data_IF_052906325339
#
_entry.id   IF_052906325339
#
_cell.length_a   1.000
_cell.length_b   1.000
_cell.length_c   1.000
_cell.angle_alpha   90.00
_cell.angle_beta   90.00
_cell.angle_gamma   90.00
#
_symmetry.space_group_name_H-M   'P 1'
#
loop_
_entity.id
_entity.type
_entity.pdbx_description
1 polymer ?
#
# COMPACT_ATOMS: atom_id res chain seq x y z
N UNK A 1 26.72 6.78 -5.91
CA UNK A 1 26.35 7.52 -7.13
C UNK A 1 25.33 6.52 -7.57
N UNK A 2 23.81 6.14 -7.21
CA UNK A 2 23.15 5.78 -7.46
C UNK A 2 22.95 6.36 -8.83
N UNK A 3 22.84 5.37 -9.67
CA UNK A 3 22.10 5.41 -11.52
C UNK A 3 20.90 5.20 -10.88
N UNK A 4 20.33 6.48 -11.41
CA UNK A 4 18.64 6.46 -11.61
C UNK A 4 18.91 5.57 -12.95
N UNK A 5 17.47 4.71 -13.11
CA UNK A 5 16.85 4.21 -14.07
C UNK A 5 16.73 4.83 -15.27
N UNK A 6 16.76 4.78 -16.38
CA UNK A 6 17.14 5.55 -17.43
C UNK A 6 15.26 5.78 -18.02
N UNK A 7 14.49 6.94 -17.62
CA UNK A 7 13.87 7.85 -18.17
C UNK A 7 13.37 7.76 -19.68
N UNK A 8 12.53 6.02 -19.30
CA UNK A 8 11.99 6.11 -20.90
C UNK A 8 10.65 4.44 -20.91
N UNK A 9 10.26 5.04 -20.21
CA UNK A 9 9.01 4.50 -19.30
C UNK A 9 7.83 5.39 -19.21
N UNK A 10 6.45 5.91 -20.31
CA UNK A 10 5.52 6.57 -19.95
C UNK A 10 5.11 6.33 -18.84
N UNK A 11 4.80 7.64 -18.10
CA UNK A 11 4.38 7.84 -16.94
C UNK A 11 2.73 7.62 -16.63
N UNK A 12 2.22 6.98 -17.24
CA UNK A 12 0.99 6.44 -17.27
C UNK A 12 0.69 5.25 -17.86
N UNK A 13 1.55 4.33 -17.58
CA UNK A 13 1.23 2.81 -17.52
C UNK A 13 1.04 1.82 -16.27
N UNK A 14 0.56 1.36 -16.08
CA UNK A 14 0.57 0.06 -15.01
C UNK A 14 1.92 -0.12 -14.15
N UNK A 15 2.33 -0.08 -15.50
CA UNK A 15 4.31 -0.56 -15.06
C UNK A 15 4.56 0.35 -14.10
N UNK A 16 4.08 2.08 -13.86
CA UNK A 16 4.74 2.55 -13.05
C UNK A 16 4.56 2.36 -11.61
N UNK A 17 2.97 1.72 -11.97
CA UNK A 17 2.68 1.13 -10.50
C UNK A 17 3.08 0.42 -10.16
N UNK A 18 3.62 -0.79 -10.60
CA UNK A 18 3.91 -2.02 -10.26
C UNK A 18 5.83 -1.70 -10.06
N UNK A 19 6.25 -0.62 -9.73
CA UNK A 19 7.66 -0.20 -9.63
C UNK A 19 7.81 -0.20 -8.12
N UNK A 20 6.69 0.58 -7.70
CA UNK A 20 7.15 0.42 -6.07
C UNK A 20 6.54 -0.54 -4.98
N UNK A 21 6.10 -1.33 -5.84
CA UNK A 21 5.44 -2.61 -4.65
C UNK A 21 6.33 -3.55 -4.88
N UNK A 22 7.24 -3.44 -5.93
CA UNK A 22 8.77 -4.26 -6.00
C UNK A 22 10.35 -3.61 -5.85
N UNK A 23 10.10 -2.83 -5.00
CA UNK A 23 11.60 -2.49 -4.86
C UNK A 23 11.69 -2.31 -2.82
N UNK A 24 13.19 -2.43 -3.21
CA UNK A 24 13.73 -2.58 -1.39
C UNK A 24 15.14 -1.67 -2.04
N UNK A 25 15.72 -1.63 -0.82
CA UNK A 25 16.86 -1.22 -0.69
C UNK A 25 17.47 -2.58 0.07
N UNK A 26 18.89 -2.94 -0.09
CA UNK A 26 20.12 -3.31 -0.04
C UNK A 26 20.19 -3.04 1.82
N UNK A 27 20.53 -3.88 2.10
CA UNK A 27 21.14 -3.48 3.66
C UNK A 27 21.79 -3.05 4.21
N UNK A 28 22.80 -2.69 3.12
CA UNK A 28 23.51 -1.31 3.21
C UNK A 28 22.43 0.14 2.43
N UNK A 29 21.65 -0.14 2.34
CA UNK A 29 20.81 0.99 1.46
C UNK A 29 21.75 1.87 0.19
N UNK A 30 22.70 0.80 -0.43
CA UNK A 30 23.15 1.13 -1.61
C UNK A 30 23.01 0.81 -2.82
N UNK A 31 21.75 -0.48 -2.75
CA UNK A 31 21.50 -1.32 -3.87
C UNK A 31 19.74 -1.35 -4.20
N UNK A 32 19.26 -0.95 -5.24
CA UNK A 32 18.08 -1.13 -5.39
C UNK A 32 18.03 -2.31 -5.74
N UNK A 33 16.82 -3.41 -5.03
CA UNK A 33 16.56 -4.30 -5.43
C UNK A 33 15.59 -4.73 -5.84
N UNK A 34 15.26 -4.90 -6.96
CA UNK A 34 13.45 -5.24 -7.91
C UNK A 34 13.30 -6.59 -7.47
N UNK A 35 12.14 -6.97 -6.82
CA UNK A 35 12.05 -8.41 -6.67
C UNK A 35 10.74 -8.88 -7.71
N UNK A 36 10.61 -9.61 -7.83
CA UNK A 36 9.98 -10.57 -9.08
C UNK A 36 8.52 -10.81 -8.64
N UNK A 37 7.99 -10.62 -7.22
CA UNK A 37 6.54 -10.88 -6.73
C UNK A 37 6.10 -9.64 -6.43
N UNK A 38 4.92 -10.02 -6.03
CA UNK A 38 3.98 -8.90 -4.89
C UNK A 38 3.63 -9.62 -3.16
N UNK A 39 4.51 -9.45 -2.91
CA UNK A 39 3.91 -9.41 -1.43
C UNK A 39 3.88 -8.36 -0.38
N UNK A 40 2.09 -8.69 0.17
CA UNK A 40 1.81 -7.31 1.11
C UNK A 40 1.70 -7.65 2.49
N UNK A 41 2.33 -6.80 3.09
CA UNK A 41 2.03 -6.62 4.55
C UNK A 41 1.28 -5.93 5.16
N UNK A 42 0.58 -6.44 6.17
CA UNK A 42 -0.28 -6.09 6.61
C UNK A 42 -0.05 -5.77 8.42
N UNK A 43 -0.19 -4.57 8.39
CA UNK A 43 -0.18 -3.98 9.99
C UNK A 43 -1.33 -4.18 10.88
N UNK A 44 -0.78 -5.09 11.34
CA UNK A 44 -2.07 -6.30 12.59
C UNK A 44 -1.64 -5.49 14.21
N UNK A 45 -2.54 -4.63 14.95
CA UNK A 45 -2.38 -4.07 16.34
C UNK A 45 -2.75 -5.65 17.25
N UNK A 46 -1.52 -5.72 17.57
CA UNK A 46 -1.62 -7.12 18.55
C UNK A 46 -1.32 -6.89 20.24
N UNK A 47 -2.02 -7.42 21.06
CA UNK A 47 -1.62 -7.09 22.98
C UNK A 47 -0.25 -6.88 23.29
N UNK A 48 0.68 -6.98 22.61
CA UNK A 48 2.25 -7.20 22.50
C UNK A 48 2.75 -5.92 21.45
N UNK A 49 1.88 -5.31 21.21
CA UNK A 49 2.59 -4.66 19.89
C UNK A 49 1.84 -4.85 18.52
N UNK A 50 2.25 -3.89 17.33
CA UNK A 50 2.50 -4.10 16.28
C UNK A 50 3.22 -4.72 15.27
N UNK A 51 2.54 -6.02 14.84
CA UNK A 51 3.27 -6.72 13.74
C UNK A 51 3.20 -6.54 12.45
N UNK A 52 3.78 -6.93 11.59
CA UNK A 52 3.80 -6.80 9.78
C UNK A 52 3.48 -8.60 9.50
N UNK A 53 2.82 -9.17 9.66
CA UNK A 53 2.83 -10.29 8.61
C UNK A 53 2.19 -10.01 7.05
N UNK A 54 2.90 -11.22 6.06
CA UNK A 54 3.11 -10.84 4.74
C UNK A 54 2.19 -11.59 4.12
N UNK A 55 1.37 -11.19 3.26
CA UNK A 55 0.48 -11.93 2.20
C UNK A 55 1.39 -12.11 1.11
N UNK A 56 1.60 -13.68 0.86
CA UNK A 56 3.13 -13.79 -0.12
C UNK A 56 2.03 -14.19 -1.15
N UNK A 57 2.45 -13.45 -2.60
CA UNK A 57 2.13 -13.61 -4.17
C UNK A 57 0.38 -12.68 -4.29
N UNK A 58 0.74 -12.28 -3.48
CA UNK A 58 -0.81 -11.52 -3.70
C UNK A 58 -2.03 -11.08 -5.09
N UNK A 59 -0.79 -10.87 -6.18
CA UNK A 59 -1.18 -10.77 -7.37
C UNK A 59 -1.99 -11.80 -8.07
N UNK A 60 -1.74 -13.15 -7.52
CA UNK A 60 -2.12 -14.28 -8.18
C UNK A 60 -3.74 -14.56 -7.66
N UNK A 61 -3.82 -14.22 -6.28
CA UNK A 61 -4.99 -14.38 -5.78
C UNK A 61 -6.01 -13.56 -5.68
N UNK A 62 -7.55 -13.90 -5.91
CA UNK A 62 -8.94 -13.12 -5.62
C UNK A 62 -8.91 -12.40 -4.89
N UNK A 63 -9.94 -11.55 -4.65
CA UNK A 63 -10.04 -10.76 -3.36
C UNK A 63 -10.81 -11.60 -2.57
N UNK A 64 -11.48 -12.02 -3.01
CA UNK A 64 -12.07 -13.13 -2.29
C UNK A 64 -11.22 -14.09 -1.12
N UNK A 65 -9.77 -14.72 -1.55
CA UNK A 65 -9.10 -15.33 -1.09
C UNK A 65 -8.04 -14.21 -0.39
N UNK A 66 -7.67 -13.37 -0.84
CA UNK A 66 -7.39 -12.40 -0.11
C UNK A 66 -7.35 -11.70 1.17
N UNK A 67 -9.37 -11.65 1.00
CA UNK A 67 -10.26 -11.65 2.47
C UNK A 67 -10.06 -13.09 3.57
N UNK A 68 -10.12 -13.38 3.13
CA UNK A 68 -9.81 -14.60 3.80
C UNK A 68 -8.30 -15.29 4.56
N UNK A 69 -7.59 -15.00 3.20
CA UNK A 69 -6.05 -14.54 4.06
C UNK A 69 -5.76 -13.24 4.72
N UNK A 70 -6.35 -12.80 4.83
CA UNK A 70 -6.02 -11.47 5.98
C UNK A 70 -6.95 -11.77 7.20
N UNK A 71 -8.20 -12.27 7.15
CA UNK A 71 -9.01 -12.52 8.66
C UNK A 71 -7.92 -13.54 9.14
N UNK A 72 -7.50 -14.97 8.53
CA UNK A 72 -6.80 -16.11 9.18
C UNK A 72 -5.98 -15.08 9.42
N UNK A 73 -4.48 -14.75 9.29
CA UNK A 73 -3.34 -13.98 9.16
C UNK A 73 -3.40 -13.00 10.28
N UNK A 74 -4.30 -12.44 10.56
CA UNK A 74 -4.89 -11.15 11.61
C UNK A 74 -5.36 -11.68 12.93
N UNK A 75 -5.65 -13.08 12.70
CA UNK A 75 -6.81 -13.57 14.24
C UNK A 75 -5.21 -14.32 14.60
N UNK A 76 -4.31 -15.06 13.92
CA UNK A 76 -3.23 -16.11 13.78
C UNK A 76 -1.98 -14.92 14.72
N UNK A 77 -2.11 -13.35 13.86
CA UNK A 77 -1.33 -12.61 14.48
C UNK A 77 -1.71 -12.17 16.01
N UNK A 78 -2.95 -12.22 16.72
CA UNK A 78 -3.70 -11.58 17.40
C UNK A 78 -3.14 -12.59 18.88
N UNK A 79 -3.30 -14.07 18.25
CA UNK A 79 -3.15 -15.19 18.72
C UNK A 79 -2.10 -15.50 19.09
N UNK A 80 -0.75 -14.92 18.58
CA UNK A 80 0.91 -15.49 18.90
C UNK A 80 0.95 -16.77 17.75
N UNK A 81 0.20 -16.94 17.30
CA UNK A 81 0.59 -18.25 16.30
C UNK A 81 1.25 -18.09 14.69
N UNK A 82 1.62 -16.64 14.69
CA UNK A 82 2.83 -16.57 13.48
C UNK A 82 3.84 -16.93 13.50
N UNK A 83 4.52 -17.73 12.67
CA UNK A 83 5.26 -18.07 11.77
C UNK A 83 6.71 -17.00 11.61
N UNK A 84 7.81 -17.17 11.88
CA UNK A 84 8.45 -16.17 11.44
C UNK A 84 9.04 -15.88 10.28
N UNK A 85 8.88 -16.64 9.42
CA UNK A 85 8.86 -16.99 8.25
C UNK A 85 7.44 -15.98 7.05
N UNK A 86 6.30 -15.37 8.01
CA UNK A 86 5.36 -15.04 7.73
C UNK A 86 5.65 -13.73 8.03
N UNK A 87 6.78 -13.36 8.78
CA UNK A 87 7.25 -11.83 9.07
C UNK A 87 7.91 -11.30 7.63
N UNK A 88 8.56 -12.06 7.01
CA UNK A 88 9.94 -11.23 6.27
C UNK A 88 8.84 -11.91 4.74
N UNK A 89 9.82 -10.95 3.65
CA UNK A 89 9.59 -11.20 2.37
C UNK A 89 8.44 -9.97 1.95
N UNK A 90 8.00 -8.91 2.32
CA UNK A 90 7.14 -8.11 2.03
C UNK A 90 8.02 -7.30 0.73
N UNK A 91 7.23 -6.57 0.11
CA UNK A 91 7.46 -5.99 -0.59
C UNK A 91 6.71 -4.23 -0.82
N UNK A 92 5.53 -4.37 0.33
CA UNK A 92 4.66 -3.35 0.30
C UNK A 92 3.86 -3.41 1.39
N UNK A 93 4.07 -2.34 2.50
CA UNK A 93 2.98 -2.49 3.44
C UNK A 93 2.05 -1.52 3.35
N UNK A 94 0.39 -2.17 3.90
CA UNK A 94 -0.59 -1.48 4.20
C UNK A 94 -0.73 -1.65 5.76
N UNK A 95 -0.88 -0.48 6.27
CA UNK A 95 -1.32 0.05 7.23
C UNK A 95 -3.00 0.46 7.33
N UNK A 96 -4.12 -0.07 8.27
CA UNK A 96 -5.29 0.64 8.27
C UNK A 96 -5.39 0.76 9.78
N UNK A 97 -5.79 2.08 9.73
CA UNK A 97 -6.42 2.52 11.30
C UNK A 97 -7.95 2.65 10.81
N UNK A 98 -8.74 2.37 9.74
CA UNK A 98 -10.19 2.45 9.77
C UNK A 98 -11.10 2.13 10.58
N UNK A 99 -10.40 1.02 11.00
CA UNK A 99 -12.21 0.71 12.53
C UNK A 99 -11.63 1.32 13.56
N UNK A 100 -10.29 2.24 13.86
CA UNK A 100 -9.65 2.26 15.27
C UNK A 100 -10.50 4.34 15.22
N UNK A 101 -10.34 4.68 13.82
CA UNK A 101 -10.37 6.64 13.75
C UNK A 101 -9.01 7.02 13.09
N UNK A 102 -9.55 8.52 13.31
CA UNK A 102 -8.13 9.24 12.49
C UNK A 102 -8.76 9.69 11.37
N UNK A 103 -8.59 10.72 10.86
CA UNK A 103 -8.85 11.66 9.33
C UNK A 103 -7.79 11.39 8.46
N UNK A 104 -6.41 11.36 8.93
CA UNK A 104 -5.15 10.91 8.21
C UNK A 104 -4.08 10.75 9.20
N UNK A 105 -2.99 10.28 8.49
CA UNK A 105 -1.75 9.70 9.36
C UNK A 105 -0.43 9.65 8.86
N UNK A 106 0.72 9.68 9.11
CA UNK A 106 1.60 9.35 8.37
C UNK A 106 2.30 7.78 8.84
N UNK A 107 2.28 6.75 7.83
CA UNK A 107 2.47 5.70 8.29
C UNK A 107 4.32 5.48 8.43
N UNK A 108 5.20 5.22 8.91
CA UNK A 108 6.32 4.93 9.45
C UNK A 108 6.77 3.66 7.75
N UNK A 109 7.82 3.94 6.94
CA UNK A 109 7.94 2.82 6.24
C UNK A 109 8.84 1.46 7.15
N UNK A 110 8.17 0.59 6.33
CA UNK A 110 8.67 -0.76 6.89
C UNK A 110 9.56 -1.85 6.34
N UNK A 111 11.35 -1.20 6.77
CA UNK A 111 12.16 -1.54 6.38
C UNK A 111 12.73 -2.95 6.05
N UNK A 112 12.99 -3.75 4.70
CA UNK A 112 13.61 -2.94 3.85
C UNK A 112 12.89 -2.12 2.82
N UNK A 113 11.49 -2.48 2.80
CA UNK A 113 10.81 -1.64 1.94
C UNK A 113 10.50 -0.54 1.68
N UNK A 114 10.40 0.22 0.58
CA UNK A 114 10.70 1.40 0.39
C UNK A 114 9.60 2.31 0.39
N UNK A 115 8.18 1.83 0.03
CA UNK A 115 6.87 2.61 0.68
C UNK A 115 6.08 1.98 1.36
N UNK A 116 4.64 2.98 1.62
CA UNK A 116 4.11 2.14 3.20
C UNK A 116 2.90 2.97 3.02
N UNK A 117 1.34 1.98 2.37
CA UNK A 117 0.22 3.27 2.44
C UNK A 117 -0.43 3.01 3.75
N UNK A 118 -0.90 3.91 4.30
CA UNK A 118 -1.69 4.11 5.46
C UNK A 118 -3.47 4.45 4.50
N UNK A 119 -4.06 3.52 4.93
CA UNK A 119 -5.45 4.10 5.20
C UNK A 119 -6.42 4.72 6.30
N UNK A 120 -7.05 5.30 6.22
CA UNK A 120 -7.69 6.28 7.62
C UNK A 120 -9.30 6.06 7.52
N UNK A 121 -9.91 6.65 8.53
CA UNK A 121 -11.16 5.80 8.58
C UNK A 121 -11.90 6.50 7.54
N UNK A 122 -13.07 6.14 6.49
CA UNK A 122 -14.12 6.50 5.44
C UNK A 122 -15.07 7.33 6.23
N UNK A 123 -15.13 8.35 5.97
CA UNK A 123 -16.28 9.15 5.95
C UNK A 123 -16.90 9.61 4.86
N UNK A 124 -18.15 10.70 5.00
CA UNK A 124 -19.12 11.43 4.79
C UNK A 124 -18.41 12.89 4.57
N UNK A 125 -18.52 13.27 3.37
CA UNK A 125 -17.51 14.77 3.07
C UNK A 125 -18.55 15.49 1.99
N UNK A 126 -19.07 16.51 2.07
CA UNK A 126 -19.63 17.47 1.38
C UNK A 126 -18.59 17.67 -0.18
N UNK A 127 -18.48 17.42 -0.95
CA UNK A 127 -18.05 17.34 -2.65
C UNK A 127 -18.39 18.18 -2.74
N UNK A 128 -17.81 19.62 -3.68
CA UNK A 128 -18.30 20.35 -4.98
C UNK A 128 -17.87 19.50 -6.18
N UNK A 129 -19.38 19.47 -7.01
CA UNK A 129 -19.13 18.67 -8.49
C UNK A 129 -19.27 20.06 -9.16
N UNK A 130 -17.94 20.00 -9.66
CA UNK A 130 -18.09 20.86 -10.52
C UNK A 130 -18.94 21.30 -12.32
N UNK A 131 -19.13 20.48 -12.22
CA UNK A 131 -19.72 20.08 -13.38
C UNK A 131 -21.65 20.51 -13.39
N UNK A 132 -22.23 19.91 -12.28
CA UNK A 132 -23.24 20.32 -12.07
C UNK A 132 -23.45 21.69 -11.00
N UNK A 133 -22.35 22.13 -10.73
CA UNK A 133 -22.24 23.48 -9.42
C UNK A 133 -22.93 22.90 -8.27
N UNK A 134 -22.96 22.12 -7.51
CA UNK A 134 -23.83 21.73 -6.47
C UNK A 134 -23.04 20.71 -5.32
N UNK A 135 -23.41 20.95 -4.02
CA UNK A 135 -22.51 19.79 -3.31
C UNK A 135 -23.01 18.53 -3.16
N UNK A 136 -22.52 17.76 -3.16
CA UNK A 136 -22.86 16.18 -3.38
C UNK A 136 -22.51 15.79 -2.09
N UNK A 137 -22.70 15.00 -0.88
CA UNK A 137 -22.41 13.96 -0.05
C UNK A 137 -21.57 12.84 -0.40
N UNK A 138 -20.22 12.56 -0.60
CA UNK A 138 -19.57 11.53 -1.02
C UNK A 138 -19.23 11.19 0.37
N UNK A 139 -19.00 9.75 -0.19
CA UNK A 139 -18.52 9.01 0.97
C UNK A 139 -16.80 8.68 0.52
N UNK A 140 -15.72 8.73 1.44
CA UNK A 140 -14.89 9.39 1.06
C UNK A 140 -13.66 8.46 1.74
N UNK A 141 -12.42 7.72 1.43
CA UNK A 141 -11.94 7.02 2.15
C UNK A 141 -10.57 7.48 2.30
N UNK A 142 -10.22 8.26 2.94
CA UNK A 142 -8.63 8.87 3.22
C UNK A 142 -7.40 7.71 2.83
N UNK A 143 -6.44 8.20 2.12
CA UNK A 143 -5.16 7.26 2.38
C UNK A 143 -4.02 8.32 2.44
N UNK A 144 -2.81 7.83 3.23
CA UNK A 144 -1.85 8.31 2.71
C UNK A 144 -0.68 7.61 1.87
N UNK A 145 0.11 8.30 1.14
CA UNK A 145 1.59 7.25 0.99
C UNK A 145 2.83 7.66 1.41
N UNK A 146 3.32 7.21 2.50
CA UNK A 146 4.85 7.25 2.83
C UNK A 146 6.25 6.59 1.92
N UNK A 147 6.97 7.20 1.51
CA UNK A 147 8.26 6.51 0.64
C UNK A 147 9.56 7.40 0.97
N UNK A 148 10.64 6.39 0.67
CA UNK A 148 12.07 6.59 0.60
C UNK A 148 12.20 7.59 -0.40
N UNK A 149 12.22 8.59 -0.36
CA UNK A 149 12.85 9.39 -1.52
C UNK A 149 14.20 9.73 -2.03
N UNK A 150 14.84 9.12 -1.72
CA UNK A 150 16.19 8.21 -2.54
C UNK A 150 15.90 7.12 -3.95
N UNK A 151 14.72 6.57 -3.59
CA UNK A 151 14.00 6.00 -4.21
C UNK A 151 13.07 5.83 -5.28
N UNK A 152 11.99 6.77 -4.73
CA UNK A 152 10.81 6.99 -4.93
C UNK A 152 10.61 8.85 -5.51
N UNK A 153 11.16 9.51 -6.44
CA UNK A 153 10.31 10.55 -6.10
C UNK A 153 8.63 11.44 -6.04
N UNK A 154 8.51 12.22 -6.18
CA UNK A 154 7.42 13.19 -5.85
C UNK A 154 6.52 12.82 -7.11
N UNK A 155 6.68 12.91 -8.27
CA UNK A 155 5.85 12.51 -9.48
C UNK A 155 5.73 11.28 -9.48
N UNK A 156 6.29 10.45 -9.39
CA UNK A 156 6.07 9.19 -9.34
C UNK A 156 5.26 8.72 -8.13
N UNK A 157 4.97 9.27 -6.88
CA UNK A 157 3.85 9.56 -5.86
C UNK A 157 2.73 9.41 -6.16
N UNK A 158 3.34 10.78 -6.92
CA UNK A 158 1.64 11.46 -6.93
C UNK A 158 0.94 10.72 -8.29
N UNK A 159 1.82 10.05 -9.29
CA UNK A 159 1.08 9.18 -10.27
C UNK A 159 0.62 8.08 -9.82
N UNK A 160 1.18 7.26 -8.54
CA UNK A 160 1.01 6.04 -7.89
C UNK A 160 -0.36 6.17 -7.33
N UNK A 161 -0.87 7.14 -6.38
CA UNK A 161 -1.80 7.50 -5.89
C UNK A 161 -2.80 8.11 -6.76
N UNK A 162 -2.87 8.91 -7.79
CA UNK A 162 -4.25 8.94 -8.67
C UNK A 162 -3.94 7.93 -9.67
N UNK A 163 -3.52 7.15 -9.77
CA UNK A 163 -3.95 5.73 -10.38
C UNK A 163 -4.47 4.82 -9.45
N UNK A 164 -3.97 4.74 -8.25
CA UNK A 164 -4.85 3.96 -7.10
C UNK A 164 -6.46 4.28 -7.00
N UNK A 165 -6.48 5.82 -6.74
CA UNK A 165 -7.69 6.45 -6.92
C UNK A 165 -8.55 5.75 -7.92
N UNK A 166 -7.88 5.91 -9.22
CA UNK A 166 -8.94 5.60 -10.48
C UNK A 166 -9.45 4.28 -10.01
N UNK A 167 -8.22 3.09 -9.96
CA UNK A 167 -8.53 1.96 -10.24
C UNK A 167 -10.20 1.85 -8.98
N UNK A 168 -10.17 2.06 -7.83
CA UNK A 168 -10.58 2.24 -6.94
C UNK A 168 -11.98 2.81 -6.89
N UNK A 169 -12.36 3.28 -8.40
CA UNK A 169 -13.36 4.12 -9.02
C UNK A 169 -14.08 3.35 -9.55
N UNK A 170 -12.91 2.24 -10.60
CA UNK A 170 -13.57 1.50 -11.40
C UNK A 170 -13.79 -0.19 -11.24
N UNK A 171 -14.72 -0.45 -10.90
CA UNK A 171 -15.32 -1.73 -10.45
C UNK A 171 -14.97 -2.89 -11.20
N UNK A 172 -14.54 -2.64 -12.45
CA UNK A 172 -14.33 -4.06 -13.38
C UNK A 172 -12.91 -4.06 -12.89
N UNK A 173 -12.06 -3.54 -12.41
CA UNK A 173 -10.68 -3.58 -12.04
C UNK A 173 -10.88 -4.72 -10.99
N UNK A 174 -11.82 -5.19 -10.30
CA UNK A 174 -11.92 -6.43 -9.60
C UNK A 174 -12.72 -7.33 -9.65
N UNK A 175 -13.58 -7.39 -11.33
CA UNK A 175 -13.87 -8.58 -11.78
C UNK A 175 -12.84 -9.39 -12.15
#
# INVERSE_FOLDING_TARGET
MIRRPPRSTPLYSSAASDVYKRQSLDHLGENLVQKNYFNIGIAVDTPTGLVVPVIKDADNKSVLGLSEELMDISDRARTKKLKPEELKGGSFTISSLGGIGGTNFTPIINPPEVAIMGVSKSSWKPLYDHKNKEIIPTFVMPYSLSYDHRVIDGALGASFTTFFSRSLLDVSTFE
#
